data_IF_352716476876
#
_entry.id   IF_352716476876
#
_cell.length_a   1.000
_cell.length_b   1.000
_cell.length_c   1.000
_cell.angle_alpha   90.00
_cell.angle_beta   90.00
_cell.angle_gamma   90.00
#
_symmetry.space_group_name_H-M   'P 1'
#
loop_
_entity.id
_entity.type
_entity.pdbx_description
1 polymer ?
#
# COMPACT_ATOMS: atom_id res chain seq x y z
N UNK A 1 11.90 -9.21 7.71
CA UNK A 1 11.18 -7.68 8.13
C UNK A 1 10.60 -7.10 6.59
N UNK A 2 11.44 -7.45 5.67
CA UNK A 2 11.26 -6.75 4.07
C UNK A 2 10.24 -7.32 3.26
N UNK A 3 10.16 -8.45 3.74
CA UNK A 3 8.68 -9.21 2.96
C UNK A 3 7.58 -8.96 3.53
N UNK A 4 7.73 -7.97 5.29
CA UNK A 4 6.45 -7.92 6.03
C UNK A 4 6.05 -6.67 5.28
N UNK A 5 6.88 -6.16 5.13
CA UNK A 5 6.75 -4.47 4.64
C UNK A 5 6.22 -4.42 2.99
N UNK A 6 6.86 -5.25 1.98
CA UNK A 6 5.98 -5.53 0.62
C UNK A 6 4.43 -5.95 0.74
N UNK A 7 4.60 -6.87 1.59
CA UNK A 7 3.08 -7.57 1.84
C UNK A 7 1.79 -6.31 2.26
N UNK A 8 2.81 -5.26 3.47
CA UNK A 8 1.53 -4.05 3.65
C UNK A 8 1.49 -3.26 2.93
N UNK A 9 2.80 -2.47 1.47
CA UNK A 9 2.71 -2.00 0.66
C UNK A 9 1.94 -1.93 -0.71
N UNK A 10 1.95 -3.64 -0.79
CA UNK A 10 0.90 -4.11 -1.55
C UNK A 10 -0.52 -4.21 -1.67
N UNK A 11 -0.83 -4.24 -0.09
CA UNK A 11 -2.07 -3.90 0.44
C UNK A 11 -2.48 -2.47 0.63
N UNK A 12 -1.91 -1.84 0.64
CA UNK A 12 -1.77 -0.22 0.28
C UNK A 12 -2.25 0.13 -1.08
N UNK A 13 -1.14 -0.31 -2.22
CA UNK A 13 -1.08 0.16 -3.01
C UNK A 13 -2.73 -0.65 -4.08
N UNK A 14 -3.04 -1.46 -3.45
CA UNK A 14 -4.44 -1.86 -3.69
C UNK A 14 -5.73 -1.57 -3.16
N UNK A 15 -5.29 -1.14 -2.29
CA UNK A 15 -6.48 0.11 -1.08
C UNK A 15 -6.83 1.45 -1.82
N UNK A 16 -5.34 2.23 -2.63
CA UNK A 16 -5.73 3.32 -2.81
C UNK A 16 -6.23 3.73 -4.40
N UNK A 17 -5.35 1.99 -5.57
CA UNK A 17 -6.28 2.29 -6.52
C UNK A 17 -7.15 1.28 -6.29
N UNK A 18 -8.02 0.77 -5.42
CA UNK A 18 -9.58 0.23 -5.60
C UNK A 18 -10.53 1.40 -5.21
N UNK A 19 -10.14 2.67 -4.84
CA UNK A 19 -10.74 3.95 -4.27
C UNK A 19 -9.98 4.95 -5.12
N UNK A 20 -11.41 5.32 -6.44
CA UNK A 20 -10.79 6.69 -7.32
C UNK A 20 -10.74 7.78 -6.72
N UNK A 21 -11.53 8.24 -5.33
CA UNK A 21 -11.62 9.53 -4.78
C UNK A 21 -10.31 9.15 -4.06
N UNK A 22 -9.09 8.63 -4.43
CA UNK A 22 -7.76 9.08 -3.58
C UNK A 22 -6.94 9.80 -4.05
N UNK A 23 -6.98 9.70 -5.36
CA UNK A 23 -6.09 10.58 -6.27
C UNK A 23 -7.00 11.45 -7.13
N UNK A 24 -8.55 11.20 -7.24
CA UNK A 24 -8.83 12.28 -8.18
C UNK A 24 -8.88 14.35 -8.05
N UNK A 25 -7.83 14.41 -7.31
CA UNK A 25 -7.31 15.79 -7.08
C UNK A 25 -5.73 15.65 -7.60
N UNK A 26 -5.44 14.63 -7.83
CA UNK A 26 -3.76 14.54 -7.51
C UNK A 26 -3.65 14.80 -9.46
N UNK A 27 -2.42 15.71 -9.48
CA UNK A 27 -1.99 16.11 -10.85
C UNK A 27 -1.82 14.72 -11.36
N UNK A 28 -1.33 14.19 -12.91
CA UNK A 28 -1.11 13.22 -13.34
C UNK A 28 0.43 12.82 -13.38
N UNK A 29 1.24 13.88 -13.41
CA UNK A 29 2.31 12.91 -12.79
C UNK A 29 2.75 12.17 -11.61
N UNK A 30 1.75 12.84 -10.42
CA UNK A 30 1.64 12.29 -9.23
C UNK A 30 0.71 11.31 -9.02
N UNK A 31 0.07 10.67 -10.44
CA UNK A 31 -0.64 9.39 -10.57
C UNK A 31 0.16 8.68 -11.11
N UNK A 32 0.71 8.98 -12.43
CA UNK A 32 1.19 7.98 -12.75
C UNK A 32 2.66 7.13 -11.87
N UNK A 33 3.15 8.57 -11.08
CA UNK A 33 4.52 7.76 -9.73
C UNK A 33 3.49 6.51 -8.87
N UNK A 34 2.52 7.14 -8.91
CA UNK A 34 2.11 5.82 -7.67
C UNK A 34 1.24 5.11 -8.34
N UNK A 35 1.06 5.00 -9.60
CA UNK A 35 0.72 4.28 -10.15
C UNK A 35 1.86 3.38 -10.37
N UNK A 36 2.90 3.80 -11.24
CA UNK A 36 3.91 2.86 -11.02
C UNK A 36 4.39 2.14 -9.38
N UNK A 37 5.03 2.96 -8.83
CA UNK A 37 5.19 2.12 -7.64
C UNK A 37 4.28 1.36 -7.09
N UNK A 38 3.10 1.67 -6.87
CA UNK A 38 1.95 0.37 -7.13
C UNK A 38 2.21 -0.98 -7.62
N UNK A 39 3.00 -1.25 -9.45
CA UNK A 39 3.27 -2.07 -9.65
C UNK A 39 4.45 -2.70 -9.66
N UNK A 40 5.80 -1.98 -8.77
CA UNK A 40 6.52 -2.63 -8.49
C UNK A 40 5.93 -3.34 -6.86
N UNK A 41 5.65 -2.91 -5.81
CA UNK A 41 4.82 -3.24 -4.80
C UNK A 41 4.36 -4.45 -5.21
N UNK A 42 3.85 -4.97 -6.52
CA UNK A 42 2.90 -5.98 -6.74
C UNK A 42 3.90 -6.87 -7.05
N UNK A 43 5.02 -6.60 -7.55
CA UNK A 43 5.96 -7.88 -8.54
C UNK A 43 7.00 -7.95 -7.17
N UNK A 44 7.24 -7.08 -6.36
CA UNK A 44 8.18 -7.55 -5.32
C UNK A 44 7.50 -8.30 -3.96
N UNK A 45 6.45 -8.21 -3.73
CA UNK A 45 5.34 -9.14 -1.95
C UNK A 45 6.03 -10.49 -2.30
N UNK A 46 6.33 -11.04 -4.02
CA UNK A 46 6.34 -12.60 -3.81
C UNK A 46 7.80 -12.59 -3.89
N UNK A 47 8.36 -12.10 -4.03
CA UNK A 47 10.17 -12.13 -4.47
C UNK A 47 10.63 -12.44 -3.17
N UNK A 48 10.24 -11.24 -2.55
CA UNK A 48 10.31 -10.80 -0.92
C UNK A 48 10.15 -12.24 0.24
N UNK A 49 9.17 -12.72 -0.29
CA UNK A 49 8.45 -13.72 0.71
C UNK A 49 9.09 -15.02 0.08
N UNK A 50 9.59 -15.31 -1.36
CA UNK A 50 9.93 -16.70 -1.59
C UNK A 50 11.74 -16.56 -0.85
N UNK A 51 12.35 -15.87 -1.17
CA UNK A 51 13.67 -15.16 -0.04
C UNK A 51 13.73 -15.55 1.32
N UNK A 52 12.52 -14.78 2.28
CA UNK A 52 12.38 -15.56 3.29
C UNK A 52 12.16 -16.68 3.62
N UNK A 53 11.69 -17.38 2.87
CA UNK A 53 11.20 -18.53 3.19
C UNK A 53 11.87 -19.63 2.82
N UNK A 54 12.34 -19.83 1.43
CA UNK A 54 13.09 -20.92 0.82
C UNK A 54 14.48 -20.61 0.57
N UNK A 55 14.97 -19.44 1.37
CA UNK A 55 16.38 -19.21 1.48
C UNK A 55 16.88 -18.77 2.81
N UNK A 56 15.75 -17.78 3.81
CA UNK A 56 15.95 -17.62 5.29
C UNK A 56 15.56 -18.64 6.20
N UNK A 57 14.83 -19.60 5.62
CA UNK A 57 13.86 -20.56 6.32
C UNK A 57 13.63 -20.21 7.58
N UNK A 58 13.19 -19.28 7.47
CA UNK A 58 12.99 -18.28 8.32
C UNK A 58 10.80 -18.79 9.69
N UNK A 59 11.12 -19.19 10.69
CA UNK A 59 10.23 -19.80 11.44
C UNK A 59 8.66 -19.17 11.65
N UNK A 60 7.49 -19.83 11.45
CA UNK A 60 6.41 -19.08 11.17
C UNK A 60 6.11 -17.47 12.62
N UNK A 61 6.39 -18.25 13.37
CA UNK A 61 6.56 -17.32 14.49
C UNK A 61 7.04 -16.27 14.33
N UNK A 62 8.71 -16.24 13.59
CA UNK A 62 9.25 -14.61 13.26
C UNK A 62 8.52 -14.48 12.57
N UNK A 63 8.03 -14.81 11.49
CA UNK A 63 7.16 -14.46 10.50
C UNK A 63 5.71 -13.66 10.57
N UNK A 64 5.54 -14.17 11.52
CA UNK A 64 3.58 -13.41 12.10
C UNK A 64 4.37 -12.39 12.91
N UNK A 65 5.29 -12.44 13.80
CA UNK A 65 5.67 -11.52 14.80
C UNK A 65 6.80 -10.09 13.42
N UNK A 66 6.97 -10.21 12.68
CA UNK A 66 7.61 -9.58 11.78
C UNK A 66 6.23 -8.98 11.21
N UNK A 67 5.38 -9.16 10.48
CA UNK A 67 4.59 -8.48 10.53
C UNK A 67 3.62 -7.08 11.36
N UNK A 68 3.50 -8.08 12.48
CA UNK A 68 2.76 -7.56 13.39
C UNK A 68 3.74 -6.13 13.71
N UNK A 69 5.39 -6.12 14.10
CA UNK A 69 6.56 -5.71 14.26
C UNK A 69 6.70 -4.25 13.19
N UNK A 70 6.41 -4.83 11.63
CA UNK A 70 6.94 -3.70 10.40
C UNK A 70 5.49 -2.80 10.48
N UNK A 71 3.75 -3.41 10.95
CA UNK A 71 3.21 -2.58 10.84
C UNK A 71 3.15 -1.64 11.69
N UNK A 72 3.30 -1.96 13.48
CA UNK A 72 3.47 -0.75 14.03
C UNK A 72 4.80 0.13 13.99
N UNK A 73 5.45 -0.37 13.48
CA UNK A 73 6.59 0.75 12.73
C UNK A 73 6.34 1.30 11.94
N UNK A 74 5.49 1.67 10.84
CA UNK A 74 5.29 2.07 9.53
C UNK A 74 4.18 2.67 10.00
N UNK A 75 3.54 2.63 10.68
CA UNK A 75 2.17 3.36 10.96
C UNK A 75 2.59 4.52 12.35
N UNK A 76 3.51 4.01 13.61
CA UNK A 76 4.11 5.21 14.33
C UNK A 76 4.91 6.09 13.45
N UNK A 77 5.88 5.36 12.49
CA UNK A 77 6.57 6.57 11.47
C UNK A 77 5.79 7.04 10.82
N UNK A 78 5.11 6.50 10.47
CA UNK A 78 3.68 7.68 9.57
C UNK A 78 3.07 8.86 10.16
N UNK A 79 2.23 8.27 11.39
CA UNK A 79 1.82 9.46 12.18
C UNK A 79 2.70 10.38 12.82
N UNK A 80 3.69 10.03 13.28
CA UNK A 80 5.37 10.86 13.68
C UNK A 80 5.58 11.73 12.34
N UNK A 81 5.87 11.24 11.44
CA UNK A 81 6.19 12.46 10.20
C UNK A 81 5.05 13.03 9.34
N UNK A 82 4.04 12.90 9.56
CA UNK A 82 2.39 13.52 9.41
C UNK A 82 2.45 14.80 10.36
N UNK A 83 2.37 14.27 11.74
CA UNK A 83 2.53 15.53 12.68
C UNK A 83 3.82 16.30 12.35
N UNK A 84 4.91 16.24 12.53
CA UNK A 84 6.00 16.83 12.35
C UNK A 84 5.60 17.81 10.70
N UNK A 85 5.42 17.20 9.61
CA UNK A 85 5.14 17.85 8.79
C UNK A 85 3.81 18.84 8.53
N UNK A 86 3.05 18.57 9.64
CA UNK A 86 2.02 19.27 10.01
C UNK A 86 1.98 20.24 10.84
N UNK A 87 2.76 20.40 11.63
CA UNK A 87 3.56 20.99 12.45
C UNK A 87 4.91 22.39 11.71
N UNK A 88 5.32 22.05 10.86
CA UNK A 88 6.09 22.86 9.70
C UNK A 88 5.23 23.48 9.40
N UNK A 89 4.15 22.87 8.88
CA UNK A 89 2.70 24.04 8.17
C UNK A 89 2.62 24.94 8.80
N UNK A 90 3.22 24.92 10.06
CA UNK A 90 2.32 26.05 11.49
C UNK A 90 0.70 25.40 11.85
N UNK A 91 0.27 24.15 11.82
CA UNK A 91 -0.71 24.30 12.54
C UNK A 91 -0.37 23.98 13.86
N UNK A 92 -1.38 24.60 14.65
CA UNK A 92 -1.12 24.15 16.22
C UNK A 92 -1.59 22.62 16.70
N UNK A 93 -1.52 22.51 18.03
CA UNK A 93 -1.36 21.11 18.57
C UNK A 93 -2.81 20.35 18.51
N UNK A 94 -3.82 21.67 18.67
CA UNK A 94 -5.45 21.50 18.68
C UNK A 94 -5.85 21.17 17.26
N UNK A 95 -5.45 21.85 16.26
CA UNK A 95 -5.78 21.75 14.91
C UNK A 95 -5.08 20.28 13.84
N UNK A 96 -3.83 19.89 14.55
CA UNK A 96 -3.12 18.55 14.45
C UNK A 96 -3.92 17.39 14.81
N UNK A 97 -4.56 17.43 16.12
CA UNK A 97 -5.39 16.53 17.01
C UNK A 97 -7.11 16.43 16.28
N UNK A 98 -7.63 18.00 15.65
CA UNK A 98 -8.45 17.38 15.05
C UNK A 98 -8.44 16.72 13.50
N UNK A 99 -7.59 17.20 12.98
CA UNK A 99 -7.28 16.49 11.88
C UNK A 99 -6.98 14.79 12.01
N UNK A 100 -6.18 14.45 12.83
CA UNK A 100 -6.10 12.90 13.02
C UNK A 100 -7.13 12.46 13.55
N UNK A 101 -8.51 13.14 14.48
CA UNK A 101 -9.64 12.42 14.97
C UNK A 101 -10.35 12.05 13.33
N UNK A 102 -10.20 13.45 12.37
CA UNK A 102 -11.00 13.00 11.28
C UNK A 102 -10.46 11.65 10.21
N UNK A 103 -9.20 12.11 10.52
CA UNK A 103 -8.62 11.14 9.23
C UNK A 103 -8.37 9.73 10.13
N UNK A 104 -8.46 9.47 11.36
CA UNK A 104 -8.10 7.82 11.70
C UNK A 104 -9.49 7.11 11.54
N UNK A 105 -10.91 7.16 11.77
CA UNK A 105 -11.34 6.76 11.07
C UNK A 105 -11.65 6.57 9.53
N UNK A 106 -11.42 7.14 8.76
CA UNK A 106 -10.90 6.86 7.26
C UNK A 106 -10.28 6.19 6.94
N UNK A 107 -8.80 5.99 7.52
CA UNK A 107 -8.27 4.60 7.73
C UNK A 107 -8.41 3.50 7.98
N UNK A 108 -9.07 3.75 9.54
CA UNK A 108 -9.54 2.51 10.43
C UNK A 108 -11.43 2.24 10.39
N UNK A 109 -11.96 2.88 10.66
CA UNK A 109 -13.21 3.08 10.31
C UNK A 109 -13.80 1.48 9.98
N UNK A 110 -15.30 1.58 10.34
CA UNK A 110 -16.26 0.27 10.10
C UNK A 110 -16.13 0.25 8.05
N UNK A 111 -15.78 1.24 7.76
CA UNK A 111 -15.54 1.16 5.96
C UNK A 111 -14.26 2.19 5.63
N UNK A 112 -13.67 2.06 6.59
CA UNK A 112 -11.78 2.68 6.50
C UNK A 112 -11.68 2.13 5.43
N UNK A 113 -10.23 2.88 4.80
CA UNK A 113 -9.55 1.70 3.79
C UNK A 113 -9.09 0.65 4.18
N UNK A 114 -7.97 0.76 5.12
CA UNK A 114 -7.51 -0.14 5.69
C UNK A 114 -8.23 -1.46 6.06
N UNK A 115 -9.24 -1.19 7.05
CA UNK A 115 -10.26 -1.96 7.30
C UNK A 115 -11.23 -3.39 6.43
N UNK A 116 -11.04 -2.47 5.01
CA UNK A 116 -11.39 -3.10 3.77
C UNK A 116 -10.52 -4.53 3.18
N UNK A 117 -9.07 -4.32 4.25
CA UNK A 117 -8.09 -5.44 3.46
C UNK A 117 -7.46 -6.47 4.78
N UNK A 118 -8.52 -6.19 5.90
CA UNK A 118 -8.67 -7.06 7.00
C UNK A 118 -8.05 -8.40 6.39
N UNK A 119 -9.07 -9.16 5.94
CA UNK A 119 -8.51 -10.69 5.16
C UNK A 119 -7.70 -10.72 4.56
N UNK A 120 -7.27 -9.86 4.05
CA UNK A 120 -5.99 -10.07 3.22
C UNK A 120 -4.51 -9.70 4.18
N UNK A 121 -4.59 -8.99 4.92
CA UNK A 121 -3.91 -9.11 5.90
C UNK A 121 -3.47 -10.18 6.99
N UNK A 122 -5.14 -10.39 7.75
CA UNK A 122 -5.65 -11.65 8.78
C UNK A 122 -4.31 -13.15 7.74
N UNK A 123 -4.95 -12.84 6.35
CA UNK A 123 -4.03 -14.59 5.68
C UNK A 123 -2.53 -14.57 6.07
N UNK A 124 -2.08 -13.52 5.73
CA UNK A 124 -0.21 -13.82 6.92
C UNK A 124 -0.26 -14.62 7.56
N UNK A 125 -1.06 -14.37 8.77
CA UNK A 125 -0.98 -15.31 9.86
C UNK A 125 -1.44 -17.23 9.79
N UNK A 126 -1.90 -17.40 8.50
CA UNK A 126 -2.11 -19.05 8.29
C UNK A 126 -0.81 -19.46 7.88
N UNK A 127 -0.45 -20.84 7.76
CA UNK A 127 0.60 -21.40 8.07
C UNK A 127 0.61 -21.97 6.46
N UNK A 128 -0.48 -22.34 5.74
CA UNK A 128 -0.10 -22.39 4.32
C UNK A 128 -0.06 -20.88 3.79
N UNK A 129 -0.13 -19.80 3.97
CA UNK A 129 -0.17 -18.32 3.12
C UNK A 129 1.09 -18.24 2.10
N UNK A 130 0.61 -18.09 1.38
CA UNK A 130 1.90 -17.40 0.01
C UNK A 130 0.96 -15.83 -0.77
N UNK A 131 1.70 -14.77 -1.02
CA UNK A 131 1.27 -13.78 -1.08
C UNK A 131 0.23 -13.78 -2.52
N UNK A 132 0.67 -14.98 -3.63
CA UNK A 132 0.15 -14.84 -4.70
C UNK A 132 -1.01 -15.82 -4.68
N UNK A 133 -2.02 -16.01 -3.56
CA UNK A 133 -2.81 -16.14 -2.94
C UNK A 133 -3.92 -15.53 -3.30
N UNK A 134 -3.44 -13.97 -3.21
CA UNK A 134 -4.36 -12.57 -3.46
C UNK A 134 -3.73 -12.28 -5.10
N UNK A 135 -5.03 -11.52 -5.37
CA UNK A 135 -5.35 -11.09 -6.77
C UNK A 135 -4.27 -10.07 -6.89
N UNK A 136 -3.25 -9.58 -8.44
CA UNK A 136 -3.06 -8.48 -8.61
C UNK A 136 -3.96 -7.46 -8.99
N UNK A 137 -3.26 -6.56 -8.68
CA UNK A 137 -4.56 -4.88 -9.60
C UNK A 137 -4.76 -5.41 -10.54
N UNK A 138 -6.18 -4.99 -10.92
CA UNK A 138 -6.66 -5.66 -12.48
C UNK A 138 -6.46 -4.91 -13.27
N UNK A 139 -5.54 -3.46 -12.82
CA UNK A 139 -5.48 -2.94 -14.23
C UNK A 139 -3.69 -2.90 -14.25
N UNK A 140 -3.29 -3.65 -13.70
CA UNK A 140 -1.44 -3.88 -14.08
C UNK A 140 -0.96 -4.36 -15.41
N UNK A 141 -2.26 -4.90 -16.16
CA UNK A 141 -2.14 -5.30 -17.87
C UNK A 141 -2.15 -3.87 -18.33
N UNK A 142 -2.99 -3.30 -18.06
CA UNK A 142 -3.21 -1.93 -18.67
C UNK A 142 -2.22 -1.01 -18.64
N UNK A 143 -1.50 -0.94 -17.19
CA UNK A 143 -0.07 -0.18 -17.41
C UNK A 143 0.94 -0.70 -18.49
N UNK A 144 1.30 -1.75 -18.03
CA UNK A 144 2.02 -2.80 -18.56
C UNK A 144 1.83 -2.54 -20.41
N UNK A 145 0.69 -2.63 -20.51
CA UNK A 145 0.64 -2.35 -22.25
C UNK A 145 -0.10 -1.43 -22.30
N UNK A 146 0.02 -0.12 -22.20
CA UNK A 146 0.22 1.71 -22.46
C UNK A 146 1.17 1.26 -22.31
N UNK A 147 2.45 0.97 -21.46
CA UNK A 147 3.91 1.69 -21.46
C UNK A 147 4.25 0.88 -22.47
N UNK A 148 4.28 0.01 -22.85
CA UNK A 148 4.89 -0.84 -23.98
C UNK A 148 4.85 -0.03 -25.32
N UNK A 149 3.25 -0.04 -25.64
CA UNK A 149 2.59 0.88 -26.67
C UNK A 149 3.17 2.34 -27.08
N UNK A 150 3.25 3.45 -25.78
CA UNK A 150 3.72 4.49 -25.85
C UNK A 150 4.85 5.20 -25.92
N UNK A 151 5.55 4.58 -24.57
CA UNK A 151 6.54 4.44 -24.33
C UNK A 151 7.00 5.80 -22.74
N UNK A 152 5.46 6.13 -22.86
CA UNK A 152 5.42 7.01 -21.45
C UNK A 152 4.81 6.49 -20.46
N UNK A 153 5.42 6.76 -19.53
CA UNK A 153 4.96 6.56 -18.20
C UNK A 153 3.73 7.50 -17.69
N UNK A 154 3.46 8.52 -18.12
CA UNK A 154 2.41 9.29 -17.40
C UNK A 154 1.03 8.67 -18.38
N UNK A 155 0.96 8.61 -19.39
CA UNK A 155 0.05 7.93 -20.33
C UNK A 155 -0.42 6.68 -20.20
N UNK A 156 0.61 6.01 -19.01
CA UNK A 156 0.47 4.21 -18.88
C UNK A 156 -0.10 4.51 -17.29
N UNK A 157 0.10 5.77 -16.66
CA UNK A 157 -0.18 5.66 -15.30
C UNK A 157 -1.65 6.43 -15.49
N UNK A 158 -2.58 7.43 -16.28
CA UNK A 158 -3.39 7.97 -16.79
C UNK A 158 -4.55 6.93 -16.76
N UNK A 159 -4.05 5.60 -17.97
CA UNK A 159 -4.84 4.41 -18.43
C UNK A 159 -4.85 3.64 -17.18
N UNK A 160 -4.09 3.11 -16.60
CA UNK A 160 -4.24 2.55 -15.57
C UNK A 160 -4.90 2.93 -14.00
N UNK A 161 -4.89 4.90 -14.25
CA UNK A 161 -5.96 5.56 -13.36
C UNK A 161 -7.35 5.05 -13.85
N UNK A 162 -7.57 5.01 -14.34
CA UNK A 162 -8.71 5.54 -15.77
C UNK A 162 -9.65 3.93 -15.63
N UNK A 163 -8.63 2.90 -15.37
CA UNK A 163 -9.25 1.80 -15.75
C UNK A 163 -9.50 1.09 -14.17
N UNK A 164 -9.20 1.56 -13.20
CA UNK A 164 -9.29 1.47 -12.06
C UNK A 164 -11.06 1.88 -11.78
N UNK A 165 -12.13 1.72 -12.45
CA UNK A 165 -13.77 2.54 -12.43
C UNK A 165 -14.06 1.43 -12.32
#
# INVERSE_FOLDING_TARGET
>A
MTAAAEHLTALMADTFYSKKETLAEADPFVRALFAWHAIEEMEHRDVAFDVMQQVGEVPELTRRSALVITTLLMFGFTLYRTDVMLKTDGFSFRQRLDMARKGLPWFFGRRGILTAKREQYSDWFKKDFHPNQHPIIRQYDVWIDTLAKTNDPIAAGEAFWQAGL
#
